data_IF_120416301992
#
_entry.id   IF_120416301992
#
_cell.length_a   1.000
_cell.length_b   1.000
_cell.length_c   1.000
_cell.angle_alpha   90.00
_cell.angle_beta   90.00
_cell.angle_gamma   90.00
#
_symmetry.space_group_name_H-M   'P 1'
#
loop_
_entity.id
_entity.type
_entity.pdbx_description
1 polymer ?
#
# COMPACT_ATOMS: atom_id res chain seq x y z
N UNK A 1 16.97 -5.03 -16.49
CA UNK A 1 16.40 -5.75 -15.49
C UNK A 1 16.53 -4.59 -15.01
N UNK A 2 15.35 -3.70 -14.43
CA UNK A 2 15.07 -2.21 -13.71
C UNK A 2 15.07 -3.07 -11.89
N UNK A 3 16.25 -2.12 -11.14
CA UNK A 3 16.20 -2.57 -10.28
C UNK A 3 15.11 -1.98 -9.01
N UNK A 4 14.85 -2.15 -7.80
CA UNK A 4 14.10 -1.90 -7.17
C UNK A 4 13.70 -0.41 -6.23
N UNK A 5 15.28 0.26 -6.64
CA UNK A 5 15.26 1.72 -6.37
C UNK A 5 14.94 2.25 -7.78
N UNK A 6 14.93 1.51 -8.95
CA UNK A 6 14.90 2.73 -10.12
C UNK A 6 12.88 2.73 -9.71
N UNK A 7 12.67 1.51 -9.59
CA UNK A 7 10.94 1.13 -9.55
C UNK A 7 10.72 2.56 -8.80
N UNK A 8 11.50 2.76 -7.40
CA UNK A 8 10.87 3.17 -6.60
C UNK A 8 10.42 5.22 -6.58
N UNK A 9 12.00 5.43 -7.39
CA UNK A 9 12.16 6.79 -7.45
C UNK A 9 10.87 7.27 -8.95
N UNK A 10 10.24 5.95 -9.73
CA UNK A 10 9.71 6.48 -10.90
C UNK A 10 7.86 6.14 -10.28
N UNK A 11 7.51 5.58 -9.06
CA UNK A 11 6.69 4.72 -8.81
C UNK A 11 6.04 4.44 -9.19
N UNK A 12 6.76 2.87 -10.16
CA UNK A 12 6.20 1.69 -10.98
C UNK A 12 6.25 1.14 -9.42
N UNK A 13 6.81 0.60 -8.17
CA UNK A 13 6.94 -0.16 -7.42
C UNK A 13 5.53 -0.38 -6.70
N UNK A 14 5.14 -1.38 -6.65
CA UNK A 14 3.50 -1.88 -6.24
C UNK A 14 3.33 -2.21 -4.54
N UNK A 15 3.07 -1.46 -3.41
CA UNK A 15 3.52 -2.05 -2.10
C UNK A 15 1.99 -2.90 -1.97
N UNK A 16 2.76 -3.61 -0.85
CA UNK A 16 1.30 -4.05 -0.29
C UNK A 16 1.22 -3.70 1.29
N UNK A 17 0.08 -3.90 1.84
CA UNK A 17 0.18 -3.46 3.81
C UNK A 17 -0.16 -4.68 4.32
N UNK A 18 0.25 -5.32 4.89
CA UNK A 18 -0.57 -6.28 5.91
C UNK A 18 -0.72 -5.68 7.11
N UNK A 19 -1.98 -5.78 7.47
CA UNK A 19 -3.26 -4.96 8.75
C UNK A 19 -3.13 -3.94 8.21
N UNK A 20 -4.79 -3.39 8.39
CA UNK A 20 -5.27 -2.24 8.54
C UNK A 20 -5.48 -1.64 9.06
N UNK A 21 -5.13 -1.50 10.43
CA UNK A 21 -5.17 -1.13 11.29
C UNK A 21 -5.31 -0.15 11.83
N UNK A 22 -4.64 1.01 13.31
CA UNK A 22 -4.48 2.50 13.35
C UNK A 22 -2.96 2.88 12.59
N UNK A 23 -1.81 2.09 12.35
CA UNK A 23 -0.56 2.31 11.69
C UNK A 23 -0.83 2.00 10.35
N UNK A 24 -1.59 0.46 9.42
CA UNK A 24 -1.71 0.62 8.24
C UNK A 24 -2.05 0.80 7.57
N UNK A 25 -3.01 1.35 7.87
CA UNK A 25 -4.68 2.35 7.37
C UNK A 25 -3.68 3.55 6.43
N UNK A 26 -3.10 4.54 7.18
CA UNK A 26 -2.64 5.62 7.18
C UNK A 26 -1.59 5.58 6.19
N UNK A 27 -0.54 4.75 6.48
CA UNK A 27 0.25 4.47 5.54
C UNK A 27 -0.11 3.83 4.15
N UNK A 28 -0.96 3.33 4.02
CA UNK A 28 -2.02 2.84 2.82
C UNK A 28 -1.89 4.14 2.06
N UNK A 29 -2.61 5.12 2.65
CA UNK A 29 -3.67 6.06 2.52
C UNK A 29 -1.88 7.59 2.04
N UNK A 30 -1.23 7.08 2.67
CA UNK A 30 0.46 8.31 2.29
C UNK A 30 1.04 7.41 1.14
N UNK A 31 1.10 6.14 1.15
CA UNK A 31 1.61 5.44 -0.46
C UNK A 31 1.07 5.54 -1.22
N UNK A 32 -0.38 5.56 -1.08
CA UNK A 32 -1.46 5.99 -2.88
C UNK A 32 -1.50 7.44 -2.87
N UNK A 33 -1.59 8.51 -2.23
CA UNK A 33 -1.21 9.93 -2.39
C UNK A 33 0.01 10.24 -2.56
N UNK A 34 1.24 9.26 -2.14
CA UNK A 34 2.62 9.44 -3.17
C UNK A 34 2.43 8.96 -4.50
N UNK A 35 1.35 8.65 -5.15
CA UNK A 35 1.52 8.10 -6.12
C UNK A 35 2.06 6.39 -6.63
N UNK A 36 1.99 5.87 -5.34
CA UNK A 36 2.37 4.17 -5.89
C UNK A 36 0.85 3.51 -6.08
N UNK A 37 0.99 2.58 -6.70
CA UNK A 37 0.30 1.50 -6.62
C UNK A 37 0.41 0.79 -5.03
N UNK A 38 -0.87 0.81 -4.22
CA UNK A 38 -0.92 0.42 -2.80
C UNK A 38 -2.07 -1.17 -2.93
N UNK A 39 -1.81 -1.87 -2.05
CA UNK A 39 -2.78 -2.94 -1.96
C UNK A 39 -2.52 -3.15 -0.91
N UNK A 40 -4.00 -3.67 -0.02
CA UNK A 40 -4.10 -3.04 1.76
C UNK A 40 -4.64 -4.95 1.76
N UNK A 41 -4.17 -5.56 2.84
CA UNK A 41 -4.41 -6.78 2.90
C UNK A 41 -5.20 -6.84 4.62
N UNK A 42 -6.12 -7.28 5.07
CA UNK A 42 -6.53 -7.50 6.60
C UNK A 42 -7.53 -8.76 6.60
N UNK A 43 -7.12 -9.30 8.03
CA UNK A 43 -8.12 -10.42 8.15
C UNK A 43 -9.21 -10.32 8.62
N UNK A 44 -9.54 -9.05 8.90
CA UNK A 44 -10.86 -8.46 9.18
C UNK A 44 -12.27 -8.18 7.80
N UNK A 45 -12.80 -9.51 7.49
CA UNK A 45 -13.35 -9.18 5.94
C UNK A 45 -14.07 -8.19 6.32
N UNK A 46 -14.88 -7.55 7.52
CA UNK A 46 -15.85 -7.01 7.26
C UNK A 46 -15.31 -5.37 7.88
N UNK A 47 -14.33 -5.39 8.29
CA UNK A 47 -13.56 -4.05 8.13
C UNK A 47 -13.08 -3.75 6.77
N UNK A 48 -12.49 -4.54 5.89
CA UNK A 48 -11.89 -4.49 4.74
C UNK A 48 -13.10 -4.14 3.48
N UNK A 49 -14.96 -4.90 3.55
CA UNK A 49 -15.59 -4.30 3.35
C UNK A 49 -16.30 -3.14 3.30
N UNK A 50 -15.95 -2.11 4.40
CA UNK A 50 -16.38 -1.03 4.87
C UNK A 50 -15.23 -0.08 4.42
N UNK A 51 -13.88 -0.20 3.78
CA UNK A 51 -12.87 0.48 3.55
C UNK A 51 -13.11 0.78 1.69
#
# INVERSE_FOLDING_TARGET
>A
MFSLCEKTEKKEATISIIGLGYVGLPLALAFSKAGFQVTGFDTDEEKVRQL
#
